data_IF_479762640303
#
_entry.id   IF_479762640303
#
_cell.length_a   1.000
_cell.length_b   1.000
_cell.length_c   1.000
_cell.angle_alpha   90.00
_cell.angle_beta   90.00
_cell.angle_gamma   90.00
#
_symmetry.space_group_name_H-M   'P 1'
#
loop_
_entity.id
_entity.type
_entity.pdbx_description
1 polymer ?
#
# COMPACT_ATOMS: atom_id res chain seq x y z
N UNK A 1 5.19 30.15 -5.77
CA UNK A 1 6.64 29.77 -4.97
C UNK A 1 5.86 28.15 -5.07
N UNK A 2 6.99 27.47 -6.49
CA UNK A 2 6.83 26.13 -6.34
C UNK A 2 7.75 25.63 -4.72
N UNK A 3 6.86 25.22 -4.21
CA UNK A 3 7.94 24.53 -2.85
C UNK A 3 8.62 23.06 -3.60
N UNK A 4 9.97 23.09 -3.90
CA UNK A 4 10.74 21.84 -4.63
C UNK A 4 10.20 21.00 -3.34
N UNK A 5 9.70 19.75 -3.92
CA UNK A 5 9.45 18.44 -4.00
C UNK A 5 10.34 17.81 -2.64
N UNK A 6 10.25 17.59 -1.60
CA UNK A 6 11.55 17.24 -0.29
C UNK A 6 11.77 15.60 -1.72
N UNK A 7 13.21 15.84 -1.43
CA UNK A 7 13.31 14.31 -2.45
C UNK A 7 13.11 13.33 -1.74
N UNK A 8 12.91 13.13 -0.72
CA UNK A 8 11.99 11.52 0.13
C UNK A 8 10.70 11.77 0.51
N UNK A 9 10.15 12.62 -0.10
CA UNK A 9 8.45 12.68 0.22
C UNK A 9 7.68 12.46 1.97
N UNK A 10 8.40 11.63 2.36
CA UNK A 10 8.14 11.03 3.23
C UNK A 10 7.52 11.91 4.21
N UNK A 11 8.05 13.30 4.96
CA UNK A 11 7.44 13.70 5.66
C UNK A 11 6.58 15.24 5.40
N UNK A 12 6.37 15.69 3.77
CA UNK A 12 5.47 16.44 3.25
C UNK A 12 3.57 15.88 3.83
N UNK A 13 3.29 16.76 3.79
CA UNK A 13 1.64 16.33 3.74
C UNK A 13 0.49 17.77 3.96
N UNK A 14 -0.27 17.35 2.73
CA UNK A 14 -1.03 18.38 2.03
C UNK A 14 -2.03 19.31 3.50
N UNK A 15 -1.48 20.60 3.14
CA UNK A 15 -1.87 21.79 3.83
C UNK A 15 -3.78 22.04 3.98
N UNK A 16 -4.09 22.80 5.03
CA UNK A 16 -5.16 22.73 5.29
C UNK A 16 -5.95 23.42 4.24
N UNK A 17 -5.41 24.40 3.18
CA UNK A 17 -6.22 25.42 2.68
C UNK A 17 -5.93 24.77 1.37
N UNK A 18 -5.40 23.70 0.88
CA UNK A 18 -5.19 22.63 -0.31
C UNK A 18 -5.96 21.60 -0.12
N UNK A 19 -6.88 20.68 0.94
CA UNK A 19 -7.73 20.21 1.28
C UNK A 19 -8.91 20.26 0.23
N UNK A 20 -8.93 18.88 -0.22
CA UNK A 20 -10.40 18.96 -1.28
C UNK A 20 -11.02 17.53 -0.58
N UNK A 21 -12.20 17.73 0.16
CA UNK A 21 -13.37 17.50 0.34
C UNK A 21 -14.10 16.40 -0.59
N UNK A 22 -14.48 15.35 -0.26
CA UNK A 22 -15.05 14.18 -0.94
C UNK A 22 -15.87 14.79 -1.70
N UNK A 23 -16.75 14.95 -2.87
CA UNK A 23 -18.18 15.60 -3.41
C UNK A 23 -19.06 14.45 -2.88
N UNK A 24 -19.23 13.29 -3.23
CA UNK A 24 -20.14 12.06 -2.63
C UNK A 24 -20.45 12.56 -0.97
N UNK A 25 -21.92 12.61 -0.92
CA UNK A 25 -22.24 12.21 0.19
C UNK A 25 -22.06 10.97 1.33
N UNK A 26 -22.42 9.70 0.48
CA UNK A 26 -21.98 8.59 0.87
C UNK A 26 -20.42 8.53 1.47
N UNK A 27 -19.53 9.17 0.98
CA UNK A 27 -18.08 8.95 1.21
C UNK A 27 -18.17 10.50 2.12
N UNK A 28 -18.93 11.29 2.19
CA UNK A 28 -18.81 12.27 3.35
C UNK A 28 -19.39 11.34 4.95
N UNK A 29 -20.16 11.26 4.51
CA UNK A 29 -20.99 10.61 6.07
C UNK A 29 -20.05 9.44 6.57
N UNK A 30 -19.53 8.31 5.63
CA UNK A 30 -18.59 7.32 5.89
C UNK A 30 -16.91 7.76 6.57
N UNK A 31 -16.37 9.43 6.09
CA UNK A 31 -15.31 9.72 6.19
C UNK A 31 -15.75 10.45 7.52
N UNK A 32 -16.78 10.44 7.96
CA UNK A 32 -17.20 11.20 9.54
C UNK A 32 -17.13 9.87 10.80
N UNK A 33 -17.90 9.54 9.70
CA UNK A 33 -17.75 8.16 10.90
C UNK A 33 -16.81 7.75 11.07
N UNK A 34 -15.68 7.46 9.91
CA UNK A 34 -14.27 6.56 9.98
C UNK A 34 -13.51 7.42 11.16
N UNK A 35 -13.42 8.80 10.95
CA UNK A 35 -12.63 9.77 11.59
C UNK A 35 -13.13 9.92 13.23
N UNK A 36 -13.67 9.06 13.45
CA UNK A 36 -14.57 8.95 15.20
C UNK A 36 -14.11 7.66 15.38
N UNK A 37 -13.87 7.12 14.65
CA UNK A 37 -13.35 5.58 15.32
C UNK A 37 -11.95 5.50 15.90
N UNK A 38 -10.74 7.03 15.76
CA UNK A 38 -9.78 7.26 16.55
C UNK A 38 -8.47 6.48 16.31
N UNK A 39 -8.45 5.09 16.93
CA UNK A 39 -7.75 4.17 16.79
C UNK A 39 -7.71 3.01 15.75
N UNK A 40 -6.98 2.62 14.94
CA UNK A 40 -6.38 1.85 14.36
C UNK A 40 -4.99 0.78 14.69
N UNK A 41 -4.89 -0.35 13.90
CA UNK A 41 -4.14 -0.91 13.87
C UNK A 41 -3.47 -0.99 12.29
N UNK A 42 -2.22 -0.51 12.14
CA UNK A 42 -1.59 -0.66 10.84
C UNK A 42 -0.95 -1.68 11.42
N UNK A 43 -0.66 -2.65 10.20
CA UNK A 43 0.45 -3.86 10.01
C UNK A 43 0.88 -4.16 9.12
N UNK A 44 2.39 -3.80 8.81
CA UNK A 44 3.06 -4.36 7.49
C UNK A 44 3.55 -5.89 8.06
N UNK A 45 3.37 -6.64 7.17
CA UNK A 45 4.07 -8.48 7.32
C UNK A 45 3.68 -8.97 5.85
N UNK A 46 5.00 -9.18 5.66
CA UNK A 46 5.33 -9.85 3.89
C UNK A 46 6.55 -10.69 4.10
N UNK A 47 6.66 -11.59 3.15
CA UNK A 47 8.31 -12.58 3.03
C UNK A 47 9.19 -11.68 4.13
N UNK A 48 10.01 -10.91 3.21
CA UNK A 48 11.19 -9.85 3.70
C UNK A 48 11.42 -9.41 5.06
N UNK A 49 10.25 -9.68 6.42
CA UNK A 49 10.33 -9.55 7.56
C UNK A 49 11.16 -10.58 7.93
N UNK A 50 11.50 -11.68 7.37
CA UNK A 50 11.97 -13.09 7.59
C UNK A 50 13.74 -12.40 7.92
N UNK A 51 14.27 -11.69 7.11
CA UNK A 51 15.52 -11.26 6.68
C UNK A 51 15.58 -9.92 7.96
N UNK A 52 14.43 -9.59 9.02
CA UNK A 52 15.00 -8.68 9.77
C UNK A 52 15.22 -6.87 9.29
N UNK A 53 15.02 -7.02 7.63
CA UNK A 53 15.38 -6.03 7.11
C UNK A 53 13.56 -4.76 7.60
N UNK A 54 13.98 -3.47 7.61
CA UNK A 54 12.53 -3.07 7.11
C UNK A 54 11.96 -2.58 5.87
N UNK A 55 11.01 -2.94 6.23
CA UNK A 55 9.73 -3.49 4.87
C UNK A 55 10.94 -3.86 3.11
N UNK A 56 10.34 -3.16 2.21
CA UNK A 56 11.04 -3.29 0.74
C UNK A 56 12.02 -2.22 0.80
N UNK A 57 12.20 -1.24 1.78
CA UNK A 57 13.60 -0.27 1.45
C UNK A 57 14.76 -0.46 1.24
N UNK A 58 15.42 -1.45 1.05
CA UNK A 58 17.05 -2.06 0.70
C UNK A 58 16.65 -2.52 -0.64
N UNK A 59 15.38 -2.72 -1.15
CA UNK A 59 15.87 -2.69 -2.43
C UNK A 59 15.89 -1.83 -3.46
N UNK A 60 15.74 -0.80 -2.92
CA UNK A 60 15.99 0.64 -3.60
C UNK A 60 17.58 1.16 -3.33
N UNK A 61 18.52 1.27 -4.20
CA UNK A 61 19.33 1.75 -3.93
C UNK A 61 19.90 3.48 -3.13
N UNK A 62 18.97 4.39 -4.40
CA UNK A 62 18.94 5.71 -4.06
C UNK A 62 18.44 6.15 -2.53
N UNK A 63 17.12 5.59 -2.50
CA UNK A 63 16.25 6.29 -1.74
C UNK A 63 16.27 5.44 -0.17
N UNK A 64 16.62 4.47 -0.56
CA UNK A 64 16.44 3.22 0.50
C UNK A 64 18.00 3.01 1.17
N UNK A 65 19.23 3.46 1.05
CA UNK A 65 20.28 2.96 1.43
C UNK A 65 20.60 3.20 3.14
N UNK A 66 19.80 4.23 3.37
CA UNK A 66 20.07 4.06 4.80
C UNK A 66 19.16 3.04 5.68
N UNK A 67 18.22 2.17 4.72
CA UNK A 67 18.14 0.85 5.77
C UNK A 67 18.72 -0.46 5.67
N UNK A 68 19.60 0.09 4.50
CA UNK A 68 20.80 -0.94 4.33
C UNK A 68 21.87 -1.06 5.55
N UNK A 69 22.17 0.46 6.04
CA UNK A 69 23.17 0.39 7.15
C UNK A 69 23.17 -0.88 8.52
N UNK A 70 22.33 -1.36 8.59
CA UNK A 70 21.88 -2.52 9.76
C UNK A 70 21.95 -3.96 8.97
N UNK A 71 22.51 -3.97 7.65
CA UNK A 71 22.35 -5.50 7.41
C UNK A 71 23.82 -5.72 6.83
N UNK A 72 24.57 -6.96 7.14
CA UNK A 72 25.41 -7.31 6.77
C UNK A 72 25.58 -7.92 5.16
N UNK A 73 25.94 -6.93 4.79
CA UNK A 73 26.28 -6.99 3.35
C UNK A 73 27.66 -7.05 2.16
N UNK A 74 27.62 -7.79 2.46
CA UNK A 74 29.06 -8.53 1.11
C UNK A 74 28.57 -8.69 -0.04
N UNK A 75 27.37 -8.51 -0.18
CA UNK A 75 26.86 -8.16 -1.70
C UNK A 75 25.51 -7.73 -2.07
N UNK A 76 25.05 -6.59 -2.22
CA UNK A 76 24.05 -5.63 -2.56
C UNK A 76 22.90 -6.54 -3.27
N UNK A 77 23.44 -7.22 -4.77
CA UNK A 77 22.85 -7.93 -5.53
C UNK A 77 22.06 -9.24 -5.13
N UNK A 78 22.88 -10.20 -4.48
CA UNK A 78 22.76 -10.93 -3.71
C UNK A 78 21.48 -11.19 -2.74
N UNK A 79 21.91 -9.65 -2.08
CA UNK A 79 20.50 -10.20 -0.88
C UNK A 79 19.24 -9.58 -1.77
N UNK A 80 19.62 -8.19 -2.90
CA UNK A 80 18.08 -8.59 -3.52
C UNK A 80 17.75 -9.45 -4.16
N UNK A 81 18.34 -10.48 -4.36
CA UNK A 81 17.88 -11.98 -4.44
C UNK A 81 17.48 -12.83 -3.39
N UNK A 82 18.21 -12.51 -2.55
CA UNK A 82 17.44 -13.18 -1.41
C UNK A 82 16.27 -13.00 -1.46
N UNK A 83 15.99 -11.13 -0.78
CA UNK A 83 14.58 -10.66 -0.21
C UNK A 83 13.87 -11.05 -1.33
N UNK A 84 13.61 -11.14 -2.67
CA UNK A 84 12.60 -11.46 -3.32
C UNK A 84 12.26 -13.02 -3.30
N UNK A 85 13.44 -13.88 -3.21
CA UNK A 85 13.44 -15.06 -2.88
C UNK A 85 12.78 -15.95 -1.18
N UNK A 86 12.37 -14.68 -0.87
CA UNK A 86 11.91 -15.24 0.91
C UNK A 86 10.84 -15.62 0.90
N UNK A 87 10.22 -15.47 -0.01
CA UNK A 87 8.89 -15.71 -0.69
C UNK A 87 8.62 -17.28 -0.22
N UNK A 88 10.07 -17.83 -1.08
CA UNK A 88 10.37 -19.88 -0.95
C UNK A 88 10.44 -20.49 0.36
N UNK A 89 10.37 -19.49 1.34
CA UNK A 89 10.73 -19.92 2.64
C UNK A 89 9.89 -19.15 3.72
N UNK A 90 8.97 -18.33 3.29
CA UNK A 90 7.80 -18.25 3.77
C UNK A 90 6.73 -19.18 4.51
N UNK A 91 6.67 -19.45 5.83
CA UNK A 91 5.82 -20.44 5.78
C UNK A 91 5.13 -20.35 7.74
N UNK A 92 4.59 -19.00 7.52
CA UNK A 92 3.91 -18.58 8.81
C UNK A 92 3.12 -19.47 9.74
N UNK A 93 2.97 -20.88 9.81
CA UNK A 93 3.01 -22.05 10.78
C UNK A 93 1.98 -21.72 11.74
N UNK A 94 2.17 -19.95 12.44
CA UNK A 94 1.73 -20.07 14.05
C UNK A 94 0.44 -18.97 13.37
N UNK A 95 0.94 -18.25 12.52
CA UNK A 95 -0.39 -17.51 11.99
C UNK A 95 -1.91 -18.06 12.65
N UNK A 96 -2.66 -16.90 13.19
CA UNK A 96 -3.66 -17.16 13.87
C UNK A 96 -4.53 -15.60 13.75
N UNK A 97 -5.22 -15.82 12.36
CA UNK A 97 -5.72 -14.48 12.46
C UNK A 97 -6.93 -13.86 13.09
N UNK A 98 -7.56 -15.10 14.06
CA UNK A 98 -8.93 -14.99 15.31
C UNK A 98 -8.09 -14.61 16.25
N UNK A 99 -6.80 -14.75 17.20
CA UNK A 99 -6.17 -14.19 17.85
C UNK A 99 -5.82 -12.50 17.87
N UNK A 100 -5.00 -12.39 16.30
CA UNK A 100 -4.86 -11.42 16.27
C UNK A 100 -6.08 -10.04 16.18
N UNK A 101 -7.25 -10.53 15.46
CA UNK A 101 -8.56 -9.72 16.10
C UNK A 101 -8.91 -9.52 17.58
N UNK A 102 -8.51 -11.02 18.05
CA UNK A 102 -8.91 -10.56 19.38
C UNK A 102 -8.31 -9.82 20.50
N UNK A 103 -6.69 -9.94 20.09
CA UNK A 103 -5.68 -8.79 20.87
C UNK A 103 -5.96 -7.51 20.54
N UNK A 104 -6.54 -7.30 19.30
CA UNK A 104 -6.59 -5.71 18.38
C UNK A 104 -8.14 -5.32 19.50
N UNK A 105 -9.15 -6.19 19.69
CA UNK A 105 -10.31 -5.44 20.03
C UNK A 105 -10.12 -5.03 21.59
N UNK A 106 -9.31 -6.31 22.48
CA UNK A 106 -8.72 -6.44 23.49
C UNK A 106 -8.22 -5.13 23.82
N UNK A 107 -7.30 -4.27 22.97
CA UNK A 107 -6.13 -3.27 22.86
C UNK A 107 -7.09 -2.19 22.63
N UNK A 108 -8.84 -2.11 22.55
CA UNK A 108 -9.25 -1.07 22.19
C UNK A 108 -9.24 -0.63 20.77
N UNK A 109 -8.54 -1.42 19.37
CA UNK A 109 -8.49 -1.36 18.07
C UNK A 109 -10.08 -0.83 17.34
N UNK A 110 -10.09 -0.19 16.46
CA UNK A 110 -11.50 0.18 15.64
C UNK A 110 -11.43 -0.01 14.23
N UNK A 111 -10.69 -0.17 14.46
CA UNK A 111 -9.87 -0.59 12.21
C UNK A 111 -8.77 -1.49 12.29
N UNK A 112 -8.55 -1.66 11.21
CA UNK A 112 -7.19 -2.61 10.79
C UNK A 112 -6.70 -2.56 9.08
N UNK A 113 -5.76 -1.56 9.30
CA UNK A 113 -5.09 -0.87 8.61
C UNK A 113 -3.99 -2.33 7.95
N UNK A 114 -3.95 -3.29 7.20
CA UNK A 114 -3.47 -4.19 6.52
C UNK A 114 -2.48 -4.08 5.59
N UNK A 115 -1.43 -4.28 5.49
CA UNK A 115 -0.12 -3.96 3.80
C UNK A 115 -0.75 -5.36 3.13
N UNK A 116 -1.59 -5.51 2.18
CA UNK A 116 -1.98 -6.18 1.32
C UNK A 116 -0.45 -6.60 0.13
N UNK A 117 0.12 -5.33 -0.06
CA UNK A 117 1.31 -5.00 -1.12
C UNK A 117 2.10 -4.25 -0.47
N UNK A 118 3.45 -4.27 -0.32
CA UNK A 118 3.99 -3.39 -0.08
C UNK A 118 4.99 -2.30 -1.72
N UNK A 119 5.88 -1.95 -1.66
CA UNK A 119 6.52 -1.74 -2.75
C UNK A 119 7.24 -2.77 -3.21
N UNK A 120 7.83 -3.99 -2.65
CA UNK A 120 8.10 -5.08 -3.01
C UNK A 120 7.50 -5.90 -4.34
N UNK A 121 5.96 -5.64 -4.17
CA UNK A 121 5.48 -6.50 -5.17
C UNK A 121 4.70 -7.16 -4.75
N UNK A 122 5.00 -7.61 -3.16
CA UNK A 122 4.27 -9.45 -3.03
C UNK A 122 3.57 -9.07 -2.65
N UNK A 123 2.30 -9.76 -3.16
CA UNK A 123 0.64 -9.53 -2.83
C UNK A 123 0.23 -10.96 -1.97
N UNK A 124 0.20 -9.74 -0.51
CA UNK A 124 -0.60 -11.08 0.52
C UNK A 124 -1.92 -11.82 0.35
N UNK A 125 -2.31 -11.50 -0.80
CA UNK A 125 -3.59 -12.00 -1.22
C UNK A 125 -3.90 -12.98 -2.39
N UNK A 126 -4.93 -13.09 -2.71
CA UNK A 126 -4.72 -13.90 -4.05
C UNK A 126 -5.19 -13.28 -4.82
N UNK A 127 -4.30 -12.92 -5.80
CA UNK A 127 -4.49 -11.87 -6.57
C UNK A 127 -4.36 -12.85 -8.31
N UNK A 128 -4.72 -12.32 -9.26
CA UNK A 128 -4.83 -13.10 -10.70
C UNK A 128 -4.42 -12.64 -11.10
N UNK A 129 -3.21 -11.22 -11.27
CA UNK A 129 -2.40 -10.85 -11.59
C UNK A 129 -0.92 -11.25 -12.15
N UNK A 130 -0.59 -11.95 -10.80
CA UNK A 130 0.83 -12.60 -10.72
C UNK A 130 0.94 -13.29 -9.77
N UNK A 131 2.18 -14.18 -10.34
CA UNK A 131 2.56 -15.44 -9.32
C UNK A 131 3.16 -15.08 -8.07
N UNK A 132 3.48 -13.53 -7.80
CA UNK A 132 4.18 -13.12 -6.89
C UNK A 132 3.50 -12.88 -5.47
N UNK A 133 3.11 -13.68 -5.45
CA UNK A 133 1.84 -14.31 -3.60
C UNK A 133 2.35 -14.99 -3.21
N UNK A 134 1.39 -14.69 -1.90
CA UNK A 134 1.31 -15.38 -1.08
C UNK A 134 0.56 -16.98 -1.25
N UNK A 135 -0.45 -17.18 -2.26
CA UNK A 135 -1.07 -18.33 -2.49
C UNK A 135 -0.33 -18.94 -3.47
N UNK A 136 0.56 -18.03 -4.03
CA UNK A 136 1.29 -19.63 -5.48
C UNK A 136 2.05 -20.31 -4.60
N UNK A 137 1.93 -21.41 -5.48
CA UNK A 137 2.79 -23.24 -4.91
C UNK A 137 4.02 -22.83 -4.87
N UNK A 138 4.70 -21.76 -5.36
CA UNK A 138 5.92 -21.50 -4.78
C UNK A 138 6.73 -20.80 -3.12
N UNK A 139 5.55 -20.19 -2.69
CA UNK A 139 5.16 -20.22 -1.25
C UNK A 139 4.59 -21.49 -0.05
N UNK A 140 5.46 -21.82 0.80
CA UNK A 140 4.93 -22.88 1.47
C UNK A 140 3.49 -22.82 1.87
N UNK A 141 3.72 -21.76 1.96
CA UNK A 141 2.51 -21.34 3.10
C UNK A 141 0.99 -21.69 2.40
N UNK A 142 1.04 -21.66 1.04
CA UNK A 142 -0.17 -21.72 0.22
C UNK A 142 -1.10 -22.86 0.37
N UNK A 143 -0.60 -24.33 1.23
CA UNK A 143 -1.07 -25.11 0.88
C UNK A 143 -1.99 -24.79 2.73
N UNK A 144 -2.01 -23.89 3.35
CA UNK A 144 -2.69 -23.43 4.69
C UNK A 144 -4.14 -23.29 4.42
N UNK A 145 -5.01 -23.56 5.66
CA UNK A 145 -5.99 -22.82 5.22
C UNK A 145 -6.64 -21.35 5.58
N UNK A 146 -5.37 -20.29 6.16
CA UNK A 146 -5.20 -19.33 6.40
C UNK A 146 -4.20 -18.78 4.75
N UNK A 147 -4.04 -19.56 3.90
CA UNK A 147 -3.07 -19.19 2.83
C UNK A 147 -3.43 -17.74 2.10
N UNK A 148 -4.83 -16.95 1.99
CA UNK A 148 -5.19 -16.05 1.89
C UNK A 148 -5.30 -15.12 2.97
N UNK A 149 -3.69 -14.72 3.60
CA UNK A 149 -3.88 -13.92 4.74
C UNK A 149 -4.80 -12.63 4.66
N UNK A 150 -4.32 -12.40 3.89
CA UNK A 150 -5.54 -10.84 3.63
C UNK A 150 -7.20 -11.14 4.21
N UNK A 151 -7.75 -12.05 3.00
CA UNK A 151 -8.89 -12.80 3.49
C UNK A 151 -9.14 -12.96 4.92
N UNK A 152 -8.49 -13.90 5.10
CA UNK A 152 -8.40 -14.11 6.93
C UNK A 152 -8.24 -13.03 7.78
N UNK A 153 -7.68 -12.25 7.65
CA UNK A 153 -7.52 -10.80 8.52
C UNK A 153 -8.72 -10.81 8.61
N UNK A 154 -8.94 -9.99 7.59
CA UNK A 154 -10.49 -8.89 7.15
C UNK A 154 -11.34 -9.29 7.82
N UNK A 155 -12.13 -11.23 7.20
CA UNK A 155 -12.94 -11.78 8.07
C UNK A 155 -13.13 -11.70 9.49
N UNK A 156 -11.40 -12.16 10.22
CA UNK A 156 -11.69 -12.47 11.50
C UNK A 156 -12.00 -11.14 12.21
N UNK A 157 -11.14 -9.57 11.77
CA UNK A 157 -11.46 -8.79 12.23
C UNK A 157 -12.87 -7.83 11.76
N UNK A 158 -13.72 -8.02 10.90
CA UNK A 158 -15.26 -7.91 11.00
C UNK A 158 -16.21 -8.53 11.54
N UNK A 159 -15.55 -9.65 12.05
CA UNK A 159 -16.28 -10.91 13.19
C UNK A 159 -16.39 -9.64 14.42
N UNK A 160 -15.73 -8.82 14.29
CA UNK A 160 -15.40 -8.04 15.85
C UNK A 160 -15.90 -6.57 15.72
N UNK A 161 -16.54 -6.29 14.66
CA UNK A 161 -16.97 -5.18 14.38
C UNK A 161 -15.70 -4.10 14.16
N UNK A 162 -14.85 -4.39 13.56
CA UNK A 162 -13.73 -3.30 13.58
C UNK A 162 -14.07 -2.68 11.75
N UNK A 163 -13.89 -1.92 11.51
CA UNK A 163 -13.58 -1.59 9.84
C UNK A 163 -12.29 -2.05 9.60
N UNK A 164 -12.12 -1.94 7.92
CA UNK A 164 -11.10 -2.72 6.96
C UNK A 164 -10.65 -1.36 6.15
N UNK A 165 -9.88 -1.06 6.71
CA UNK A 165 -8.65 -0.44 5.36
C UNK A 165 -7.49 -1.19 5.04
N UNK A 166 -7.41 -0.87 3.64
CA UNK A 166 -6.14 -1.85 2.93
C UNK A 166 -5.67 -0.71 2.44
N UNK A 167 -3.99 -0.99 2.79
CA UNK A 167 -2.57 -0.71 2.66
C UNK A 167 -2.71 -1.48 1.47
N UNK A 168 -2.09 -0.19 0.39
CA UNK A 168 -1.84 -0.88 -1.14
C UNK A 168 -0.65 0.00 -1.72
N UNK A 169 0.34 -0.80 -2.33
CA UNK A 169 1.41 0.08 -2.40
C UNK A 169 0.93 0.64 -4.09
N UNK A 170 1.15 2.06 -4.79
CA UNK A 170 1.05 2.32 -5.65
C UNK A 170 2.59 1.85 -6.73
N UNK A 171 3.57 2.15 -6.10
CA UNK A 171 5.10 1.61 -6.60
C UNK A 171 5.00 -0.26 -6.94
N UNK A 172 5.57 -1.11 -7.80
CA UNK A 172 5.73 -2.20 -7.35
C UNK A 172 7.60 -2.34 -8.39
N UNK A 173 8.39 -2.26 -7.20
CA UNK A 173 9.64 -2.56 -7.63
C UNK A 173 9.80 -4.33 -8.16
N UNK A 174 8.99 -5.12 -7.83
CA UNK A 174 9.23 -6.50 -8.74
C UNK A 174 8.52 -6.61 -10.36
N UNK A 175 7.76 -5.33 -10.38
CA UNK A 175 6.98 -4.98 -11.96
C UNK A 175 7.79 -4.83 -13.12
N UNK A 176 8.07 -5.75 -14.37
CA UNK A 176 9.01 -5.58 -15.26
C UNK A 176 8.31 -4.23 -15.85
N UNK A 177 7.41 -3.64 -15.42
CA UNK A 177 6.36 -2.81 -16.36
C UNK A 177 6.68 -1.21 -15.32
N UNK A 178 6.99 -1.64 -14.22
CA UNK A 178 8.04 -0.39 -13.10
C UNK A 178 9.52 -0.23 -13.25
N UNK A 179 10.03 -1.12 -12.75
CA UNK A 179 11.27 -1.81 -12.57
C UNK A 179 11.71 -2.18 -13.99
N UNK A 180 12.27 -1.73 -15.08
CA UNK A 180 12.11 -2.63 -16.22
C UNK A 180 13.51 -3.16 -16.18
N UNK A 181 14.05 -4.18 -16.54
CA UNK A 181 14.84 -4.86 -16.53
C UNK A 181 15.72 -4.36 -17.26
N UNK A 182 15.57 -4.08 -19.06
CA UNK A 182 16.21 -3.78 -20.11
C UNK A 182 17.07 -2.62 -19.71
N UNK A 183 16.27 -1.67 -18.76
CA UNK A 183 16.77 -0.13 -18.37
C UNK A 183 17.84 -0.17 -17.24
N UNK A 184 18.56 -1.22 -16.66
CA UNK A 184 19.64 -1.37 -15.83
C UNK A 184 18.66 -1.55 -14.27
N UNK A 185 19.76 -1.18 -13.50
CA UNK A 185 19.24 -1.13 -11.82
C UNK A 185 18.50 0.39 -11.71
N UNK A 186 17.55 0.48 -11.24
CA UNK A 186 16.51 1.87 -10.86
C UNK A 186 17.45 2.35 -9.95
N UNK A 187 18.32 3.61 -10.32
CA UNK A 187 18.68 4.67 -9.64
C UNK A 187 18.05 4.67 -8.44
N UNK A 188 16.70 4.90 -8.31
CA UNK A 188 15.81 5.65 -7.48
C UNK A 188 14.58 4.74 -7.21
N UNK A 189 13.85 5.17 -5.95
CA UNK A 189 12.25 4.41 -6.22
C UNK A 189 11.58 4.80 -7.56
N UNK A 190 11.58 5.82 -8.14
CA UNK A 190 10.93 5.70 -9.66
C UNK A 190 10.88 4.89 -10.22
N UNK A 191 10.29 4.78 -11.30
CA UNK A 191 9.91 4.09 -12.60
C UNK A 191 11.89 4.45 -13.17
N UNK A 192 12.06 3.61 -13.43
CA UNK A 192 13.46 3.28 -14.44
C UNK A 192 13.80 3.57 -15.68
N UNK A 193 12.52 4.09 -16.79
CA UNK A 193 12.63 4.34 -17.81
C UNK A 193 11.81 5.79 -18.22
N UNK A 194 11.55 6.38 -19.38
CA UNK A 194 10.99 7.37 -19.71
C UNK A 194 9.69 6.90 -20.32
N UNK A 195 8.82 7.26 -19.01
CA UNK A 195 7.22 6.96 -20.04
C UNK A 195 6.70 7.68 -21.19
N UNK A 196 7.02 8.70 -21.40
CA UNK A 196 7.16 9.52 -22.90
C UNK A 196 7.63 8.93 -23.63
N UNK A 197 8.62 7.68 -23.35
CA UNK A 197 9.26 7.32 -24.76
C UNK A 197 8.68 5.35 -25.05
N UNK A 198 7.88 5.62 -23.45
CA UNK A 198 7.58 3.60 -23.32
C UNK A 198 6.24 3.97 -23.04
N UNK A 199 5.38 4.61 -23.63
CA UNK A 199 3.69 4.45 -23.02
C UNK A 199 3.17 3.31 -22.66
N UNK A 200 3.10 2.37 -23.88
CA UNK A 200 2.66 1.11 -23.39
C UNK A 200 3.13 0.30 -22.33
N UNK A 201 4.28 0.24 -21.94
CA UNK A 201 4.72 0.14 -20.88
C UNK A 201 3.78 0.38 -19.01
N UNK A 202 4.10 1.80 -19.37
CA UNK A 202 2.87 2.59 -18.15
C UNK A 202 1.66 2.03 -18.04
N UNK A 203 0.98 1.61 -19.79
CA UNK A 203 -0.67 1.30 -19.85
C UNK A 203 -0.58 -0.15 -19.05
N UNK A 204 0.01 -0.78 -19.28
CA UNK A 204 0.64 -2.37 -18.47
C UNK A 204 0.56 -2.08 -17.20
N UNK A 205 1.12 -1.61 -16.56
CA UNK A 205 1.46 -1.14 -15.17
C UNK A 205 0.13 -0.63 -14.83
N UNK A 206 -0.55 0.07 -15.38
CA UNK A 206 -1.74 1.24 -14.95
C UNK A 206 -3.07 -0.19 -14.88
N UNK A 207 -3.07 -0.74 -15.89
CA UNK A 207 -3.78 -1.74 -16.45
C UNK A 207 -4.16 -3.05 -14.83
N UNK A 208 -2.71 -3.36 -14.87
CA UNK A 208 -2.33 -4.24 -13.47
C UNK A 208 -2.38 -3.53 -12.30
N UNK A 209 -2.09 -2.44 -11.96
CA UNK A 209 -2.38 -2.11 -10.58
C UNK A 209 -4.40 -1.56 -10.26
N UNK A 210 -4.74 -1.29 -11.55
CA UNK A 210 -5.97 -1.33 -11.13
C UNK A 210 -6.90 -2.28 -11.33
N UNK A 211 -6.44 -3.66 -11.58
CA UNK A 211 -6.87 -4.72 -11.55
C UNK A 211 -6.59 -5.51 -10.50
N UNK A 212 -5.20 -5.09 -9.88
CA UNK A 212 -5.24 -5.12 -8.34
C UNK A 212 -6.14 -4.64 -7.01
N UNK A 213 -6.42 -3.47 -7.73
CA UNK A 213 -7.14 -2.67 -6.71
C UNK A 213 -8.71 -3.14 -7.07
N UNK A 214 -9.00 -3.63 -7.94
CA UNK A 214 -10.47 -3.98 -8.44
C UNK A 214 -10.80 -5.41 -7.67
N UNK A 215 -9.81 -6.08 -7.61
CA UNK A 215 -9.56 -7.51 -7.03
C UNK A 215 -10.03 -7.23 -5.89
N UNK A 216 -8.79 -6.35 -4.56
CA UNK A 216 -9.18 -6.45 -3.39
C UNK A 216 -11.31 -5.46 -3.25
N UNK A 217 -11.11 -4.43 -4.12
CA UNK A 217 -12.60 -3.88 -3.70
C UNK A 217 -13.49 -4.83 -3.92
N UNK A 218 -13.47 -5.87 -4.85
CA UNK A 218 -14.41 -7.15 -4.99
C UNK A 218 -14.27 -8.15 -4.47
N UNK A 219 -13.34 -8.72 -4.07
CA UNK A 219 -13.39 -10.47 -3.81
C UNK A 219 -13.48 -10.04 -1.87
N UNK A 220 -13.08 -8.80 -1.71
CA UNK A 220 -12.80 -9.05 0.38
C UNK A 220 -13.94 -8.60 1.13
N UNK A 221 -14.78 -8.17 0.71
CA UNK A 221 -15.97 -7.59 1.19
C UNK A 221 -15.86 -6.58 1.57
N UNK A 222 -16.81 -5.85 2.41
CA UNK A 222 -16.82 -4.45 2.54
C UNK A 222 -15.15 -3.59 2.60
N UNK A 223 -14.90 -2.68 2.40
CA UNK A 223 -13.75 -1.56 2.37
C UNK A 223 -13.82 -0.56 2.71
N UNK A 224 -13.64 -0.09 4.03
CA UNK A 224 -14.18 1.75 4.40
C UNK A 224 -13.39 2.07 3.92
N UNK A 225 -11.69 2.26 3.95
CA UNK A 225 -10.32 3.00 3.33
C UNK A 225 -9.87 2.31 2.19
N UNK A 226 -9.29 2.54 0.95
CA UNK A 226 -8.17 2.20 0.39
C UNK A 226 -7.08 3.47 0.54
N UNK A 227 -5.96 3.10 1.56
CA UNK A 227 -4.88 3.42 1.56
C UNK A 227 -3.87 3.35 0.70
N UNK A 228 -3.12 4.11 -0.20
CA UNK A 228 -2.05 3.92 -0.90
C UNK A 228 -0.87 4.51 0.08
N UNK A 229 0.24 4.15 -0.62
CA UNK A 229 1.34 4.58 -0.19
C UNK A 229 2.17 5.05 -1.66
N UNK A 230 3.27 5.50 -1.46
CA UNK A 230 3.67 5.61 -2.77
C UNK A 230 3.25 7.26 -3.30
N UNK A 231 3.21 8.54 -2.48
CA UNK A 231 2.98 9.75 -2.90
C UNK A 231 3.83 10.53 -4.02
N UNK A 232 5.16 9.62 -4.54
CA UNK A 232 5.94 9.88 -5.92
C UNK A 232 5.40 9.47 -6.51
N UNK A 233 4.13 8.35 -6.93
CA UNK A 233 3.42 7.67 -8.00
C UNK A 233 2.65 9.05 -8.03
N UNK A 234 2.50 9.96 -8.99
CA UNK A 234 1.82 11.15 -9.29
C UNK A 234 2.07 11.48 -10.47
N UNK A 235 1.09 12.29 -10.81
CA UNK A 235 1.54 13.10 -12.84
C UNK A 235 2.14 13.99 -12.70
N UNK A 236 2.69 14.68 -11.80
CA UNK A 236 3.77 15.60 -11.58
C UNK A 236 5.28 15.07 -11.54
N UNK A 237 5.21 13.64 -11.26
CA UNK A 237 6.81 13.16 -11.09
C UNK A 237 6.93 12.40 -12.10
N UNK A 238 7.44 12.54 -13.26
CA UNK A 238 7.86 11.52 -14.37
C UNK A 238 6.73 11.41 -15.07
N UNK A 239 5.58 11.72 -15.06
CA UNK A 239 4.27 11.33 -15.15
C UNK A 239 3.90 9.97 -15.31
N UNK A 240 4.02 9.32 -13.73
CA UNK A 240 3.96 8.73 -13.44
C UNK A 240 2.19 8.77 -12.71
N UNK A 241 1.13 8.90 -13.62
CA UNK A 241 0.08 8.93 -13.60
C UNK A 241 -0.69 7.13 -13.56
N UNK A 242 -1.18 7.03 -12.36
CA UNK A 242 -1.80 5.73 -12.12
C UNK A 242 -3.54 5.99 -12.96
N UNK A 243 -4.23 7.31 -12.89
CA UNK A 243 -5.25 7.43 -13.34
C UNK A 243 -6.43 6.89 -11.85
N UNK A 244 -6.15 6.67 -10.94
CA UNK A 244 -6.48 6.99 -9.98
C UNK A 244 -8.07 6.88 -9.83
N UNK A 245 -8.95 7.85 -10.57
CA UNK A 245 -9.83 8.58 -10.42
C UNK A 245 -11.27 6.68 -11.40
N UNK A 246 -10.38 7.09 -12.33
CA UNK A 246 -10.68 5.58 -13.13
C UNK A 246 -11.03 4.54 -12.15
N UNK A 247 -10.42 3.92 -11.51
CA UNK A 247 -10.89 2.67 -10.46
C UNK A 247 -11.43 3.18 -9.08
N UNK A 248 -11.55 4.36 -8.54
CA UNK A 248 -12.10 4.49 -7.60
C UNK A 248 -13.50 4.91 -8.09
N UNK A 249 -13.80 5.65 -9.29
CA UNK A 249 -15.32 5.51 -9.53
C UNK A 249 -15.89 4.28 -10.13
N UNK A 250 -14.98 3.46 -10.59
CA UNK A 250 -15.75 2.53 -10.75
C UNK A 250 -16.15 1.63 -9.45
N UNK A 251 -14.89 1.25 -8.46
CA UNK A 251 -16.27 1.02 -7.21
C UNK A 251 -16.20 1.14 -6.43
N UNK A 252 -16.75 3.30 -6.01
CA UNK A 252 -17.77 3.83 -5.95
C UNK A 252 -18.93 3.44 -6.47
N UNK A 253 -19.00 3.74 -7.94
CA UNK A 253 -20.60 3.22 -8.75
C UNK A 253 -20.86 1.86 -8.42
N UNK A 254 -19.81 0.99 -7.96
CA UNK A 254 -20.35 -0.51 -7.86
C UNK A 254 -20.20 -0.96 -6.37
N UNK A 255 -19.45 -2.06 -6.41
CA UNK A 255 -19.46 -2.34 -4.86
C UNK A 255 -18.94 -1.80 -3.60
N UNK A 256 -18.29 -0.40 -3.46
CA UNK A 256 -17.72 0.10 -2.45
C UNK A 256 -18.39 1.79 -2.46
N UNK A 257 -19.55 2.11 -2.34
CA UNK A 257 -20.30 3.28 -3.04
C UNK A 257 -19.70 4.63 -1.68
N UNK A 258 -19.26 3.81 -0.36
CA UNK A 258 -18.88 4.70 0.87
C UNK A 258 -17.22 4.82 0.79
N UNK A 259 -16.15 4.28 -0.17
CA UNK A 259 -15.10 3.92 -0.07
C UNK A 259 -14.25 5.62 0.07
N UNK A 260 -13.62 5.40 1.35
CA UNK A 260 -12.40 6.36 1.46
C UNK A 260 -11.32 6.25 1.28
N UNK A 261 -10.39 7.19 0.33
CA UNK A 261 -9.33 7.40 -0.61
C UNK A 261 -8.70 7.87 0.16
N UNK A 262 -7.05 7.33 0.56
CA UNK A 262 -6.04 7.72 0.77
C UNK A 262 -4.70 8.00 -0.10
N UNK A 263 -4.87 8.91 -0.73
CA UNK A 263 -3.72 9.00 -1.39
C UNK A 263 -3.09 9.74 -1.32
N UNK A 264 -1.83 8.91 -0.95
CA UNK A 264 -0.59 9.60 0.50
C UNK A 264 -0.32 11.08 -0.43
N UNK A 265 -0.13 12.08 0.28
CA UNK A 265 0.73 13.22 0.23
C UNK A 265 0.69 14.07 -1.50
N UNK A 266 -0.43 12.92 -2.11
CA UNK A 266 -0.60 13.66 -4.25
C UNK A 266 -1.33 14.86 -4.03
N UNK A 267 -2.18 15.29 -2.48
CA UNK A 267 -3.52 16.14 -2.82
C UNK A 267 -4.95 15.78 -3.34
N UNK A 268 -5.99 16.98 -3.75
CA UNK A 268 -6.73 16.34 -4.70
C UNK A 268 -7.66 15.91 -4.20
N UNK A 269 -8.95 15.37 -4.84
CA UNK A 269 -10.46 14.62 -4.54
C UNK A 269 -10.25 13.24 -3.68
N UNK A 270 -8.83 12.62 -3.84
CA UNK A 270 -8.48 10.90 -3.72
C UNK A 270 -7.97 11.33 -2.26
N UNK A 271 -7.38 12.10 -1.49
CA UNK A 271 -7.03 12.27 -0.72
C UNK A 271 -8.07 12.64 0.63
N UNK A 272 -9.10 11.91 0.75
CA UNK A 272 -9.52 12.16 2.10
C UNK A 272 -9.36 12.05 3.86
N UNK A 273 -8.08 11.75 3.55
CA UNK A 273 -7.72 12.14 4.53
C UNK A 273 -5.81 11.86 4.82
N UNK A 274 -5.54 13.41 4.96
CA UNK A 274 -4.06 13.97 5.08
C UNK A 274 -3.30 12.58 6.04
N UNK A 275 -1.89 12.45 5.43
CA UNK A 275 -1.33 11.46 6.44
C UNK A 275 0.19 11.89 6.73
N UNK A 276 -0.26 12.78 7.62
CA UNK A 276 1.78 13.03 8.22
C UNK A 276 2.41 11.89 8.83
N UNK A 277 3.50 11.57 8.49
CA UNK A 277 4.02 10.57 8.43
C UNK A 277 5.24 11.05 10.03
N UNK A 278 5.22 10.76 10.72
CA UNK A 278 6.09 10.76 11.88
C UNK A 278 6.24 11.93 12.24
N UNK A 279 5.25 12.91 11.78
CA UNK A 279 5.10 14.15 12.55
C UNK A 279 3.70 14.63 13.50
N UNK A 280 3.16 15.07 14.07
CA UNK A 280 2.30 15.48 14.98
C UNK A 280 2.40 17.63 14.36
N UNK A 281 0.76 17.45 13.40
CA UNK A 281 1.02 19.13 13.49
C UNK A 281 1.15 19.87 14.57
N UNK A 282 1.77 20.95 14.72
CA UNK A 282 1.94 22.16 15.64
C UNK A 282 1.01 22.27 16.29
N UNK A 283 -0.10 22.17 15.02
CA UNK A 283 -1.87 22.73 15.93
C UNK A 283 -2.84 22.17 15.01
N UNK A 284 -4.00 21.40 15.90
CA UNK A 284 -4.72 20.63 15.53
C UNK A 284 -5.44 21.24 13.81
N UNK A 285 -5.42 19.90 12.94
CA UNK A 285 -5.74 20.50 11.94
C UNK A 285 -7.41 20.00 11.88
N UNK A 286 -8.33 21.07 11.25
CA UNK A 286 -9.99 20.48 10.93
C UNK A 286 -10.29 20.03 9.94
N UNK A 287 -9.43 19.59 9.16
CA UNK A 287 -9.84 18.38 7.97
C UNK A 287 -8.91 16.43 8.45
N UNK A 288 -9.70 15.98 7.83
CA UNK A 288 -9.18 14.44 8.28
C UNK A 288 -8.19 14.23 8.08
N UNK A 289 -7.42 13.45 9.71
CA UNK A 289 -5.94 13.52 9.62
C UNK A 289 -5.78 12.25 10.28
N UNK A 290 -4.72 11.49 9.69
CA UNK A 290 -4.13 10.36 10.74
C UNK A 290 -2.59 10.81 10.84
N UNK A 291 -1.42 9.95 12.04
CA UNK A 291 -0.36 9.91 12.20
C UNK A 291 -0.02 8.74 12.51
#
# INVERSE_FOLDING_TARGET
>A
MKKEMIQDGVHSYTEEERYVPPKEKAVQEHLDWFMGLKLGLMMHWAPGCQLGTLESWPLSDGDGSWSQADVDWTDIETFKQQYIDANKTFNPVRFRPDRWAELAEECGFKYLLFTTKHHDGFCMFDTQTTDYKITDPSCPFHTSPYADITRSLYDEFRKRGMAISVYFSKPDWHSDDYWHRAFGTAPTRNVNYSIEEHPEMWERFVSYTHRQIEELGTRYGKIDCLWLDGGWVNPDNQGQDIRLGEIVNKLRSGPQPHLIVCDRTVGGEFENIVTPEKEIPERPMNIPWET
#
